data_IF_493316842315
#
_entry.id   IF_493316842315
#
_cell.length_a   1.000
_cell.length_b   1.000
_cell.length_c   1.000
_cell.angle_alpha   90.00
_cell.angle_beta   90.00
_cell.angle_gamma   90.00
#
_symmetry.space_group_name_H-M   'P 1'
#
loop_
_entity.id
_entity.type
_entity.pdbx_description
1 polymer ?
#
# COMPACT_ATOMS: atom_id res chain seq x y z
N UNK A 1 4.58 4.52 34.48
CA UNK A 1 3.14 4.53 34.60
C UNK A 1 2.33 2.93 34.13
N UNK A 2 1.82 2.15 34.71
CA UNK A 2 1.64 0.46 34.34
C UNK A 2 0.68 0.87 32.86
N UNK A 3 0.50 -0.62 31.97
CA UNK A 3 -0.48 -0.14 31.28
C UNK A 3 -2.02 -0.34 31.53
N UNK A 4 -2.03 -0.80 32.57
CA UNK A 4 -3.56 -0.67 33.45
C UNK A 4 -3.77 0.28 33.70
N UNK A 5 -2.89 1.12 34.07
CA UNK A 5 -3.29 2.75 34.77
C UNK A 5 -3.03 3.48 33.63
N UNK A 6 -2.94 3.08 32.45
CA UNK A 6 -2.96 3.86 31.43
C UNK A 6 -4.59 3.73 30.97
N UNK A 7 -5.01 2.28 30.16
CA UNK A 7 -6.19 2.32 30.48
C UNK A 7 -7.40 2.92 31.13
N UNK A 8 -7.09 2.65 32.89
CA UNK A 8 -7.94 3.65 33.47
C UNK A 8 -7.94 5.24 33.10
N UNK A 9 -6.79 5.58 32.98
CA UNK A 9 -6.76 7.04 32.38
C UNK A 9 -7.39 7.85 31.56
N UNK A 10 -7.39 7.16 30.35
CA UNK A 10 -8.21 6.92 28.95
C UNK A 10 -9.50 7.49 29.21
N UNK A 11 -10.05 6.13 29.85
CA UNK A 11 -11.43 6.11 30.24
C UNK A 11 -11.52 7.41 31.11
N UNK A 12 -11.25 8.18 32.02
CA UNK A 12 -11.20 9.09 33.56
C UNK A 12 -11.36 10.43 32.22
N UNK A 13 -10.53 10.05 31.10
CA UNK A 13 -10.29 11.70 30.82
C UNK A 13 -11.47 11.42 29.42
N UNK A 14 -12.07 10.55 28.94
CA UNK A 14 -13.02 9.98 27.77
C UNK A 14 -14.72 10.94 28.71
N UNK A 15 -14.46 11.13 30.10
CA UNK A 15 -15.37 11.83 30.61
C UNK A 15 -15.73 13.62 30.88
N UNK A 16 -14.46 13.86 30.52
CA UNK A 16 -13.99 14.96 30.18
C UNK A 16 -15.10 15.91 29.37
N UNK A 17 -15.55 14.84 28.03
CA UNK A 17 -16.39 15.48 26.99
C UNK A 17 -17.65 15.76 27.92
N UNK A 18 -18.13 15.32 29.24
CA UNK A 18 -19.43 14.97 29.65
C UNK A 18 -20.19 16.56 29.68
N UNK A 19 -21.36 16.38 29.37
CA UNK A 19 -21.83 17.57 29.19
C UNK A 19 -22.53 18.48 30.79
N UNK A 20 -22.28 17.71 31.89
CA UNK A 20 -22.34 18.01 33.35
C UNK A 20 -20.71 18.45 33.50
N UNK A 21 -20.98 19.57 34.13
CA UNK A 21 -19.93 20.58 34.90
C UNK A 21 -19.15 19.74 36.28
N UNK A 22 -19.78 18.96 36.85
CA UNK A 22 -19.81 18.56 37.94
C UNK A 22 -18.52 17.41 37.63
N UNK A 23 -19.39 16.73 36.59
CA UNK A 23 -18.66 15.47 36.05
C UNK A 23 -17.47 15.46 35.33
N UNK A 24 -17.36 16.55 34.66
CA UNK A 24 -15.64 17.16 34.02
C UNK A 24 -14.85 17.78 34.96
N UNK A 25 -15.28 18.12 35.71
CA UNK A 25 -14.53 18.64 37.04
C UNK A 25 -13.58 17.27 38.00
N UNK A 26 -14.56 16.35 38.67
CA UNK A 26 -13.99 15.33 39.24
C UNK A 26 -13.18 14.34 38.08
N UNK A 27 -13.83 14.17 36.52
CA UNK A 27 -13.03 13.58 35.69
C UNK A 27 -11.52 13.89 35.91
N UNK A 28 -11.48 15.65 35.63
CA UNK A 28 -10.16 15.81 35.67
C UNK A 28 -9.23 16.14 37.22
N UNK A 29 -10.33 16.13 38.03
CA UNK A 29 -9.24 15.65 39.61
C UNK A 29 -9.12 14.03 39.55
N UNK A 30 -9.76 12.97 39.23
CA UNK A 30 -9.14 11.93 39.16
C UNK A 30 -8.42 11.25 38.18
N UNK A 31 -7.81 11.75 37.08
CA UNK A 31 -6.83 11.89 35.99
C UNK A 31 -5.93 12.17 37.36
N UNK A 32 -6.00 13.57 37.03
CA UNK A 32 -4.65 14.14 38.02
C UNK A 32 -4.53 13.39 39.21
N UNK A 33 -4.98 12.90 40.33
CA UNK A 33 -4.54 11.90 41.33
C UNK A 33 -4.12 10.47 40.49
N UNK A 34 -4.42 9.77 39.62
CA UNK A 34 -4.30 8.94 38.70
C UNK A 34 -2.55 9.15 38.47
N UNK A 35 -2.38 10.27 37.59
CA UNK A 35 -1.11 10.64 37.18
C UNK A 35 -0.16 10.89 38.11
N UNK A 36 -0.32 11.57 39.26
CA UNK A 36 0.47 11.74 40.80
C UNK A 36 0.60 10.10 41.52
N UNK A 37 -0.50 9.92 41.64
CA UNK A 37 -0.50 8.61 42.46
C UNK A 37 0.47 7.39 41.84
N UNK A 38 0.57 7.65 40.77
CA UNK A 38 1.78 7.01 39.62
C UNK A 38 3.03 7.05 40.00
N UNK A 39 3.57 8.17 40.75
CA UNK A 39 4.58 8.54 40.66
C UNK A 39 5.19 9.69 39.06
N UNK A 40 3.94 10.10 38.35
CA UNK A 40 4.22 10.56 36.96
C UNK A 40 3.93 12.05 37.04
N UNK A 41 4.76 12.69 36.42
CA UNK A 41 4.38 14.02 36.15
C UNK A 41 3.50 14.01 34.34
N UNK A 42 2.37 14.89 34.24
CA UNK A 42 1.63 15.31 33.34
C UNK A 42 2.70 15.49 31.80
N UNK A 43 4.02 16.08 32.25
CA UNK A 43 5.04 16.21 31.26
C UNK A 43 5.64 15.19 31.23
N UNK A 44 6.21 14.42 32.10
CA UNK A 44 6.59 12.36 31.71
C UNK A 44 5.95 11.92 30.74
N UNK A 45 4.14 12.17 30.94
CA UNK A 45 3.35 11.37 30.11
C UNK A 45 2.76 12.18 28.67
N UNK A 46 3.26 13.26 28.69
CA UNK A 46 2.55 14.12 27.48
C UNK A 46 4.57 14.68 26.84
N UNK A 47 4.96 14.21 27.30
CA UNK A 47 6.52 14.58 26.63
C UNK A 47 6.46 13.83 25.96
N UNK A 48 6.75 14.29 24.18
CA UNK A 48 7.38 13.04 23.22
C UNK A 48 8.56 12.71 23.52
N UNK A 49 8.16 10.94 23.76
CA UNK A 49 9.48 10.09 24.48
C UNK A 49 10.26 10.62 22.98
N UNK A 50 11.44 11.07 23.57
CA UNK A 50 12.66 10.37 22.54
C UNK A 50 12.11 9.30 22.25
N UNK A 51 11.67 8.73 21.61
CA UNK A 51 11.40 7.58 20.62
C UNK A 51 12.93 8.02 20.09
N UNK A 52 13.91 7.32 20.50
CA UNK A 52 15.33 6.95 19.56
C UNK A 52 14.80 5.85 18.87
N UNK A 53 14.45 6.61 17.80
CA UNK A 53 13.92 5.65 16.48
C UNK A 53 14.90 4.44 16.20
N UNK A 54 14.31 3.40 16.91
CA UNK A 54 15.27 2.24 16.37
C UNK A 54 15.31 2.52 14.74
N UNK A 55 16.86 2.91 14.18
CA UNK A 55 16.88 2.67 12.78
C UNK A 55 16.04 1.61 11.87
N UNK A 56 15.27 2.40 11.37
CA UNK A 56 14.52 1.20 10.71
C UNK A 56 15.35 0.41 10.09
N UNK A 57 15.95 -0.91 10.45
CA UNK A 57 16.73 -1.57 9.72
C UNK A 57 16.23 -3.15 10.70
N UNK A 58 16.43 -3.95 10.06
CA UNK A 58 16.14 -5.93 10.31
C UNK A 58 15.26 -6.11 10.01
N UNK A 59 14.35 -6.11 9.82
CA UNK A 59 13.28 -7.19 9.51
C UNK A 59 12.56 -6.57 8.09
N UNK A 60 13.12 -6.68 6.91
CA UNK A 60 12.73 -6.91 6.07
C UNK A 60 10.82 -8.33 5.46
N UNK A 61 9.68 -6.97 6.00
CA UNK A 61 8.45 -7.73 6.19
C UNK A 61 8.73 -8.41 5.04
N UNK A 62 7.49 -9.50 5.34
CA UNK A 62 6.94 -10.37 4.20
C UNK A 62 6.18 -9.76 3.41
N UNK A 63 5.79 -8.73 3.35
CA UNK A 63 4.79 -7.74 2.81
C UNK A 63 5.90 -7.32 1.52
N UNK A 64 7.15 -7.02 1.51
CA UNK A 64 7.79 -6.31 0.77
C UNK A 64 8.16 -7.36 -0.11
N UNK A 65 8.83 -8.71 0.30
CA UNK A 65 9.41 -9.91 -0.06
C UNK A 65 8.29 -10.10 -0.99
N UNK A 66 6.66 -10.36 -0.77
CA UNK A 66 5.86 -10.42 -1.29
C UNK A 66 5.20 -9.06 -2.54
N UNK A 67 6.13 -8.06 -2.49
CA UNK A 67 5.74 -6.65 -3.36
C UNK A 67 7.21 -7.20 -4.44
N UNK A 68 8.20 -7.59 -3.86
CA UNK A 68 9.13 -7.67 -4.97
C UNK A 68 9.12 -8.79 -5.77
N UNK A 69 8.71 -9.98 -5.50
CA UNK A 69 8.39 -11.67 -6.41
C UNK A 69 7.14 -10.95 -6.79
N UNK A 70 5.81 -9.99 -7.00
CA UNK A 70 5.03 -9.84 -7.50
C UNK A 70 5.65 -8.72 -8.51
N UNK A 71 6.06 -7.82 -8.73
CA UNK A 71 6.89 -6.68 -9.87
C UNK A 71 7.72 -7.70 -10.78
N UNK A 72 8.55 -8.76 -10.10
CA UNK A 72 9.50 -9.57 -10.91
C UNK A 72 8.80 -10.50 -11.76
N UNK A 73 7.75 -11.20 -11.10
CA UNK A 73 6.51 -11.72 -11.82
C UNK A 73 6.23 -11.06 -12.81
N UNK A 74 5.30 -9.77 -12.71
CA UNK A 74 5.04 -8.62 -13.66
C UNK A 74 6.04 -8.25 -15.05
N UNK A 75 7.24 -8.10 -14.54
CA UNK A 75 8.46 -8.12 -15.56
C UNK A 75 8.27 -8.97 -16.45
N UNK A 76 8.29 -10.65 -15.73
CA UNK A 76 8.20 -12.05 -16.44
C UNK A 76 7.11 -11.67 -17.62
N UNK A 77 6.27 -11.84 -17.04
CA UNK A 77 4.83 -11.77 -17.99
C UNK A 77 4.58 -10.74 -18.79
N UNK A 78 5.49 -9.57 -18.45
CA UNK A 78 5.21 -8.53 -19.87
C UNK A 78 5.89 -9.19 -20.87
N UNK A 79 7.50 -9.68 -20.49
CA UNK A 79 8.40 -10.22 -21.83
C UNK A 79 7.60 -10.98 -22.01
N UNK A 80 6.76 -11.84 -21.24
CA UNK A 80 6.11 -13.34 -22.56
C UNK A 80 5.55 -12.92 -23.42
N UNK A 81 4.40 -12.05 -22.65
CA UNK A 81 3.69 -11.45 -23.44
C UNK A 81 3.74 -10.31 -24.53
N UNK A 82 5.03 -9.76 -24.90
CA UNK A 82 5.73 -9.15 -25.29
C UNK A 82 6.16 -10.29 -26.48
N UNK A 83 6.59 -11.87 -26.39
CA UNK A 83 7.12 -12.77 -26.84
C UNK A 83 6.08 -13.15 -27.95
N UNK A 84 5.30 -13.70 -27.10
CA UNK A 84 3.91 -14.17 -27.80
C UNK A 84 3.51 -13.27 -28.78
N UNK A 85 3.22 -12.08 -28.48
CA UNK A 85 2.95 -11.16 -29.58
C UNK A 85 3.55 -11.07 -30.73
N UNK A 86 4.54 -10.83 -30.95
CA UNK A 86 5.85 -11.07 -31.78
C UNK A 86 5.76 -12.17 -32.35
N UNK A 87 5.19 -13.05 -31.67
CA UNK A 87 5.12 -14.89 -32.47
C UNK A 87 3.68 -14.79 -33.28
N UNK A 88 2.60 -14.14 -33.08
CA UNK A 88 1.75 -14.50 -33.11
C UNK A 88 1.61 -13.11 -34.54
N UNK A 89 2.18 -11.94 -34.52
CA UNK A 89 2.20 -11.07 -35.75
C UNK A 89 3.41 -11.91 -36.74
N UNK A 90 4.42 -12.81 -36.52
CA UNK A 90 4.60 -13.75 -37.76
C UNK A 90 4.83 -14.70 -38.26
N UNK A 91 3.52 -15.35 -37.38
CA UNK A 91 2.13 -16.68 -37.52
C UNK A 91 1.11 -15.61 -39.03
N UNK A 92 0.66 -14.50 -38.16
CA UNK A 92 -0.05 -14.12 -39.24
C UNK A 92 -0.08 -13.60 -40.34
N UNK A 93 1.50 -13.08 -40.36
CA UNK A 93 2.34 -12.94 -41.97
C UNK A 93 2.49 -14.17 -42.62
N UNK A 94 3.14 -15.17 -42.46
CA UNK A 94 3.57 -16.09 -42.54
C UNK A 94 1.99 -16.97 -43.09
N UNK A 95 0.67 -16.95 -42.48
CA UNK A 95 -0.68 -17.07 -42.95
C UNK A 95 -0.82 -16.42 -44.28
N UNK A 96 -0.66 -14.92 -43.92
CA UNK A 96 -1.35 -13.47 -45.61
C UNK A 96 -0.06 -14.27 -46.41
N UNK A 97 0.70 -14.41 -46.41
CA UNK A 97 1.17 -14.90 -47.22
C UNK A 97 1.28 -16.52 -48.08
N UNK A 98 0.22 -16.90 -47.22
CA UNK A 98 0.17 -18.35 -47.97
C UNK A 98 -1.41 -18.33 -48.23
N UNK A 99 -1.96 -17.65 -47.77
CA UNK A 99 -3.57 -17.13 -48.21
C UNK A 99 -4.09 -16.64 -49.25
N UNK A 100 -2.10 -15.34 -49.65
CA UNK A 100 -2.76 -14.55 -50.81
C UNK A 100 -3.22 -15.18 -52.03
N UNK A 101 -4.20 -14.71 -52.24
CA UNK A 101 -4.98 -15.16 -53.92
C UNK A 101 -4.02 -14.94 -54.89
N UNK A 102 -3.75 -16.05 -55.53
CA UNK A 102 -3.22 -15.82 -57.10
C UNK A 102 -4.01 -14.61 -57.81
N UNK A 103 -3.05 -13.57 -57.95
CA UNK A 103 -4.02 -12.62 -58.64
C UNK A 103 -3.22 -12.79 -60.02
N UNK A 104 -3.62 -13.51 -61.21
CA UNK A 104 -3.12 -13.43 -62.63
C UNK A 104 -3.25 -12.33 -62.96
N UNK A 105 -2.46 -12.08 -63.78
CA UNK A 105 -1.80 -10.52 -64.41
C UNK A 105 -2.93 -10.29 -65.30
N UNK A 106 -4.27 -10.64 -65.78
CA UNK A 106 -5.60 -10.23 -66.41
C UNK A 106 -5.71 -8.97 -66.17
N UNK A 107 -5.37 -7.62 -66.48
CA UNK A 107 -5.67 -6.48 -66.75
C UNK A 107 -4.64 -5.43 -67.54
N UNK A 108 -3.49 -6.15 -68.35
CA UNK A 108 -2.68 -5.22 -69.08
C UNK A 108 -3.40 -4.89 -70.72
N UNK A 109 -3.78 -3.12 -70.66
CA UNK A 109 -5.08 -3.24 -72.11
C UNK A 109 -3.92 -3.30 -73.09
N UNK A 110 -4.75 -4.15 -74.05
CA UNK A 110 -3.60 -4.52 -75.38
C UNK A 110 -3.13 -2.86 -76.17
N UNK A 111 -1.59 -3.05 -76.54
CA UNK A 111 -1.02 -1.78 -76.60
C UNK A 111 -2.09 -1.80 -78.39
N UNK A 112 -2.67 -0.55 -78.34
CA UNK A 112 -3.15 -0.01 -79.52
C UNK A 112 -2.48 0.86 -80.71
N UNK A 113 -2.48 0.21 -81.99
CA UNK A 113 -1.78 0.38 -83.23
C UNK A 113 -1.01 1.52 -83.60
#
# INVERSE_FOLDING_TARGET
>A
MRKGDLTRLIRILGMLGSDHDGERAAAALAADRLVRGSGWTWWDLLAPARVSRPIRSQWMDPLTDRLAAADSRMRQLRSENARLQEEIRRLKRRLDLRTRPFRPAEDRPPAAP
#
